data_IF_224491373340
#
_entry.id   IF_224491373340
#
_cell.length_a   1.000
_cell.length_b   1.000
_cell.length_c   1.000
_cell.angle_alpha   90.00
_cell.angle_beta   90.00
_cell.angle_gamma   90.00
#
_symmetry.space_group_name_H-M   'P 1'
#
loop_
_entity.id
_entity.type
_entity.pdbx_description
1 polymer ?
#
# COMPACT_ATOMS: atom_id res chain seq x y z
N UNK A 1 9.05 5.98 -6.68
CA UNK A 1 8.05 6.68 -7.16
C UNK A 1 8.42 6.72 -8.25
N UNK A 2 7.57 7.09 -9.47
CA UNK A 2 8.42 8.19 -10.66
C UNK A 2 8.05 9.34 -11.06
N UNK A 3 8.20 10.07 -11.38
CA UNK A 3 8.18 11.54 -11.93
C UNK A 3 7.32 11.75 -13.29
N UNK A 4 6.40 12.25 -12.78
CA UNK A 4 5.18 12.22 -14.16
C UNK A 4 5.10 13.60 -14.43
N UNK A 5 4.47 14.69 -16.16
CA UNK A 5 4.05 15.73 -15.87
C UNK A 5 2.37 15.96 -16.23
N UNK A 6 1.54 14.77 -16.27
CA UNK A 6 0.48 14.56 -17.07
C UNK A 6 -0.14 14.62 -16.04
N UNK A 7 -1.76 15.21 -15.77
CA UNK A 7 -2.68 15.37 -14.98
C UNK A 7 -3.57 14.18 -14.45
N UNK A 8 -3.09 13.27 -15.85
CA UNK A 8 -4.04 12.20 -15.17
C UNK A 8 -2.76 11.06 -16.07
N UNK A 9 -3.08 9.25 -15.50
CA UNK A 9 -1.85 8.59 -16.09
C UNK A 9 -3.03 7.85 -16.20
N UNK A 10 -2.75 7.19 -17.73
CA UNK A 10 -3.88 5.71 -18.33
C UNK A 10 -2.81 4.72 -18.29
N UNK A 11 -3.20 3.88 -18.10
CA UNK A 11 -2.60 2.73 -17.78
C UNK A 11 -3.48 1.54 -18.12
N UNK A 12 -3.05 0.47 -18.55
CA UNK A 12 -3.77 -0.96 -18.95
C UNK A 12 -3.68 -1.75 -17.55
N UNK A 13 -4.78 -2.38 -17.20
CA UNK A 13 -5.20 -3.57 -17.03
C UNK A 13 -5.16 -4.65 -17.34
N UNK A 14 -4.21 -6.07 -17.24
CA UNK A 14 -4.65 -7.01 -17.80
C UNK A 14 -6.24 -7.62 -16.80
N UNK A 15 -7.38 -7.82 -17.70
CA UNK A 15 -8.46 -8.21 -17.11
C UNK A 15 -8.59 -9.62 -17.31
N UNK A 16 -7.90 -10.48 -17.99
CA UNK A 16 -7.74 -12.05 -18.25
C UNK A 16 -5.98 -12.51 -18.69
N UNK A 17 -6.15 -13.70 -18.42
CA UNK A 17 -4.64 -14.22 -19.50
C UNK A 17 -5.16 -15.54 -19.07
N UNK A 18 -5.79 -16.37 -20.44
CA UNK A 18 -5.67 -17.77 -20.58
C UNK A 18 -4.44 -18.11 -21.26
N UNK A 19 -3.79 -18.77 -20.42
CA UNK A 19 -2.06 -19.56 -20.82
C UNK A 19 -2.36 -20.42 -21.89
N UNK A 20 -2.64 -20.90 -23.21
CA UNK A 20 -2.68 -22.11 -23.77
C UNK A 20 -1.78 -22.74 -24.25
N UNK A 21 -0.68 -22.01 -23.57
CA UNK A 21 1.19 -23.14 -23.84
C UNK A 21 1.06 -24.47 -23.90
N UNK A 22 1.29 -24.84 -24.82
CA UNK A 22 1.62 -26.81 -24.62
C UNK A 22 2.74 -26.67 -25.57
N UNK A 23 3.28 -28.23 -25.44
CA UNK A 23 4.20 -28.75 -26.43
C UNK A 23 3.57 -29.17 -27.79
N UNK A 24 4.35 -28.70 -28.41
CA UNK A 24 3.41 -28.19 -30.34
C UNK A 24 4.28 -29.27 -31.04
N UNK A 25 3.94 -30.60 -31.31
CA UNK A 25 4.71 -31.21 -32.68
C UNK A 25 4.97 -30.69 -34.06
N UNK A 26 6.10 -30.46 -34.40
CA UNK A 26 7.06 -30.27 -35.84
C UNK A 26 5.84 -30.67 -36.70
N UNK A 27 5.49 -31.81 -36.33
CA UNK A 27 4.41 -31.93 -37.78
C UNK A 27 2.94 -32.88 -36.81
N UNK A 28 2.07 -32.75 -37.72
CA UNK A 28 0.24 -33.06 -37.42
C UNK A 28 0.07 -33.69 -38.42
N UNK A 29 0.41 -35.19 -38.64
CA UNK A 29 0.08 -36.28 -40.19
C UNK A 29 0.74 -34.86 -41.50
N UNK A 30 0.30 -34.44 -42.00
CA UNK A 30 0.75 -33.59 -43.46
C UNK A 30 0.98 -32.63 -43.09
N UNK A 31 0.38 -31.95 -42.36
CA UNK A 31 0.67 -30.04 -41.94
C UNK A 31 1.52 -29.85 -40.61
N UNK A 32 2.28 -28.71 -40.62
CA UNK A 32 2.95 -28.34 -39.02
C UNK A 32 1.66 -28.54 -37.99
N UNK A 33 2.32 -28.98 -36.85
CA UNK A 33 1.84 -28.73 -35.75
C UNK A 33 1.01 -27.57 -35.30
N UNK A 34 -0.12 -27.07 -35.45
CA UNK A 34 -0.92 -25.74 -35.24
C UNK A 34 -0.53 -25.47 -33.45
N UNK A 35 -0.19 -24.27 -33.17
CA UNK A 35 0.46 -23.90 -31.96
C UNK A 35 -0.77 -23.21 -31.41
N UNK A 36 -1.26 -23.99 -30.29
CA UNK A 36 -2.03 -23.27 -29.73
C UNK A 36 -1.83 -21.45 -29.13
N UNK A 37 -3.34 -20.79 -28.95
CA UNK A 37 -3.30 -19.14 -29.02
C UNK A 37 -3.45 -18.83 -27.84
N UNK A 38 -2.49 -17.92 -27.06
CA UNK A 38 -2.82 -17.64 -25.44
C UNK A 38 -3.31 -16.22 -25.84
N UNK A 39 -4.41 -16.12 -25.16
CA UNK A 39 -5.72 -14.78 -25.39
C UNK A 39 -5.19 -13.84 -23.79
N UNK A 40 -5.02 -12.54 -23.94
CA UNK A 40 -4.73 -11.53 -22.79
C UNK A 40 -6.00 -10.72 -23.40
N UNK A 41 -6.84 -10.28 -22.35
CA UNK A 41 -7.50 -9.30 -21.97
C UNK A 41 -7.45 -8.45 -21.26
N UNK A 42 -7.13 -6.59 -22.09
CA UNK A 42 -7.11 -5.41 -21.45
C UNK A 42 -7.89 -4.78 -21.15
N UNK A 43 -7.73 -3.88 -19.64
CA UNK A 43 -9.15 -2.98 -19.55
C UNK A 43 -8.18 -1.45 -19.17
N UNK A 44 -8.76 -0.21 -20.13
CA UNK A 44 -7.82 0.99 -19.80
C UNK A 44 -8.48 1.52 -18.96
N UNK A 45 -7.50 2.11 -17.75
CA UNK A 45 -7.90 3.48 -16.29
C UNK A 45 -7.44 4.12 -16.15
N UNK A 46 -8.09 4.92 -15.62
CA UNK A 46 -6.90 6.21 -15.52
C UNK A 46 -7.32 6.33 -14.09
N UNK A 47 -5.58 7.17 -13.60
CA UNK A 47 -5.76 7.11 -12.54
C UNK A 47 -5.03 8.68 -12.57
N UNK A 48 -6.16 9.75 -11.82
CA UNK A 48 -6.22 11.42 -11.40
C UNK A 48 -4.62 11.50 -10.96
N UNK A 49 -4.07 12.67 -11.00
CA UNK A 49 -3.65 13.16 -10.00
C UNK A 49 -4.01 14.06 -8.79
N UNK A 50 -3.81 13.82 -7.71
CA UNK A 50 -4.18 14.20 -6.60
C UNK A 50 -3.33 15.39 -5.94
N UNK A 51 -4.20 16.01 -5.57
CA UNK A 51 -3.25 16.95 -4.73
C UNK A 51 -3.76 16.50 -2.83
N UNK A 52 -2.70 16.22 -2.00
CA UNK A 52 -2.27 16.36 -1.23
C UNK A 52 -1.94 17.74 -0.21
N UNK A 53 -2.23 18.26 0.72
CA UNK A 53 -1.97 19.78 1.23
C UNK A 53 -2.49 20.24 2.43
N UNK A 54 -1.93 20.53 3.60
CA UNK A 54 -2.60 20.81 4.76
C UNK A 54 -1.34 22.08 4.90
N UNK A 55 -1.52 23.16 5.38
CA UNK A 55 -1.21 24.66 6.21
C UNK A 55 -1.17 24.88 7.90
N UNK A 56 -0.26 25.38 8.26
CA UNK A 56 -0.24 25.59 9.79
C UNK A 56 0.20 27.52 9.56
N UNK A 57 -0.83 28.21 10.48
CA UNK A 57 -0.05 29.93 10.77
C UNK A 57 0.58 30.09 12.37
N UNK A 58 1.63 30.60 11.88
CA UNK A 58 2.88 31.35 12.90
C UNK A 58 2.82 32.85 13.26
N UNK A 59 3.21 32.73 14.33
CA UNK A 59 3.20 34.66 14.52
C UNK A 59 4.32 34.52 13.81
N UNK A 60 4.83 36.06 13.21
CA UNK A 60 6.34 36.33 12.46
C UNK A 60 7.15 36.43 13.11
N UNK A 61 6.70 37.27 14.76
CA UNK A 61 8.32 37.08 15.37
C UNK A 61 8.71 35.78 16.07
N UNK A 62 7.85 35.07 15.94
CA UNK A 62 8.03 33.23 16.98
C UNK A 62 8.72 32.81 15.85
N UNK A 63 8.78 32.99 14.18
CA UNK A 63 9.38 32.10 13.44
C UNK A 63 11.18 33.33 13.00
N UNK A 64 11.31 34.55 13.60
CA UNK A 64 12.71 35.33 13.38
C UNK A 64 12.82 35.21 15.08
N UNK A 65 12.67 34.41 16.24
CA UNK A 65 13.24 34.90 17.00
C UNK A 65 13.86 33.18 17.55
N UNK A 66 13.00 32.02 17.08
CA UNK A 66 13.16 30.95 16.99
C UNK A 66 13.22 30.24 15.78
N UNK A 67 14.82 30.08 15.69
CA UNK A 67 14.94 29.21 14.45
C UNK A 67 14.82 28.02 14.49
N UNK A 68 14.58 27.07 15.16
CA UNK A 68 13.91 25.92 16.17
C UNK A 68 12.92 25.54 15.44
N UNK A 69 11.78 26.33 16.14
CA UNK A 69 10.32 25.99 15.47
C UNK A 69 10.16 26.46 14.38
N UNK A 70 10.80 27.24 13.26
CA UNK A 70 10.30 26.73 11.99
C UNK A 70 11.08 25.71 11.60
N UNK A 71 11.62 24.97 11.80
CA UNK A 71 12.28 23.59 11.56
C UNK A 71 11.80 22.65 12.11
N UNK A 72 10.37 22.68 13.21
CA UNK A 72 9.67 21.80 14.48
C UNK A 72 8.95 21.66 12.96
N UNK A 73 8.06 23.32 12.57
CA UNK A 73 6.83 23.05 11.95
C UNK A 73 6.86 23.04 10.64
N UNK A 74 8.16 22.65 9.66
CA UNK A 74 8.60 22.46 8.54
C UNK A 74 8.74 20.97 8.71
N UNK A 75 9.46 19.74 9.59
CA UNK A 75 9.46 18.71 10.07
C UNK A 75 8.01 18.23 10.01
N UNK A 76 6.91 18.68 10.97
CA UNK A 76 6.16 17.95 11.42
C UNK A 76 4.79 18.16 10.18
N UNK A 77 5.03 19.26 9.42
CA UNK A 77 3.78 19.35 8.15
C UNK A 77 4.31 18.51 7.10
N UNK A 78 5.73 17.95 6.97
CA UNK A 78 6.15 17.34 5.77
C UNK A 78 5.69 16.06 6.79
N UNK A 79 6.10 15.54 7.74
CA UNK A 79 5.29 14.47 8.31
C UNK A 79 4.24 13.96 8.14
N UNK A 80 3.22 14.76 8.65
CA UNK A 80 1.34 15.14 8.64
C UNK A 80 1.35 14.77 6.89
N UNK A 81 1.96 15.25 6.15
CA UNK A 81 1.58 15.16 4.86
C UNK A 81 1.73 13.49 4.03
N UNK A 82 3.09 13.53 4.93
CA UNK A 82 3.66 11.42 4.37
C UNK A 82 2.67 10.66 5.01
N UNK A 83 1.87 10.98 6.62
CA UNK A 83 0.95 10.03 7.18
C UNK A 83 -0.65 10.22 6.28
N UNK A 84 -1.19 11.18 6.06
CA UNK A 84 -2.50 11.04 5.19
C UNK A 84 -2.40 10.56 3.97
N UNK A 85 -0.58 10.77 3.22
CA UNK A 85 -0.29 10.24 2.20
C UNK A 85 -0.82 8.20 2.22
N UNK A 86 0.23 7.55 2.91
CA UNK A 86 -0.09 6.61 3.31
C UNK A 86 -1.81 6.03 3.23
N UNK A 87 -2.23 6.89 3.79
CA UNK A 87 -3.74 6.54 4.22
C UNK A 87 -4.30 6.72 2.94
N UNK A 88 -4.09 7.14 2.00
CA UNK A 88 -4.77 7.84 0.87
C UNK A 88 -4.16 6.49 -0.57
N UNK A 89 -2.80 6.20 0.24
CA UNK A 89 -2.41 5.25 -0.87
C UNK A 89 -3.14 3.60 -0.48
N UNK A 90 -3.52 3.32 0.95
CA UNK A 90 -3.86 1.97 1.69
C UNK A 90 -5.39 1.79 1.08
N UNK A 91 -6.06 3.17 2.10
CA UNK A 91 -7.13 3.24 1.92
C UNK A 91 -7.96 4.57 1.31
N UNK A 92 -7.46 5.04 0.38
CA UNK A 92 -8.30 6.12 -0.21
C UNK A 92 -9.17 5.34 -0.83
N UNK A 93 -10.70 6.62 -1.01
CA UNK A 93 -11.87 6.68 -1.37
C UNK A 93 -12.33 5.73 -2.38
N UNK A 94 -10.80 6.79 -3.56
CA UNK A 94 -11.60 6.72 -5.14
C UNK A 94 -12.80 7.56 -5.66
N UNK A 95 -13.18 7.97 -4.52
CA UNK A 95 -14.36 9.16 -4.93
C UNK A 95 -13.87 10.79 -4.92
N UNK A 96 -14.79 11.55 -5.63
CA UNK A 96 -14.05 13.03 -5.50
C UNK A 96 -12.46 13.33 -5.95
N UNK A 97 -12.15 13.88 -4.83
CA UNK A 97 -10.33 13.94 -4.76
C UNK A 97 -9.44 12.88 -4.26
N UNK A 98 -10.01 12.19 -3.71
CA UNK A 98 -9.45 11.21 -3.02
C UNK A 98 -8.57 10.12 -3.99
N UNK A 99 -7.24 9.62 -3.92
CA UNK A 99 -6.61 8.63 -4.60
C UNK A 99 -7.66 7.67 -4.63
N UNK A 100 -7.99 6.50 -5.14
CA UNK A 100 -8.28 4.98 -5.39
C UNK A 100 -7.62 4.30 -4.57
N UNK A 101 -7.40 3.65 -3.61
CA UNK A 101 -6.57 2.96 -2.56
C UNK A 101 -6.52 1.54 -3.14
N UNK A 102 -5.53 1.08 -2.63
CA UNK A 102 -5.25 -0.29 -3.07
C UNK A 102 -6.28 -1.20 -2.45
N UNK A 103 -6.95 -0.88 -1.49
CA UNK A 103 -7.90 -1.77 -0.59
C UNK A 103 -9.49 -1.67 -1.06
N UNK A 104 -9.57 -0.15 -1.71
CA UNK A 104 -10.55 -0.21 -2.45
C UNK A 104 -10.49 -0.67 -3.95
N UNK A 105 -9.27 -1.03 -4.39
CA UNK A 105 -9.07 -1.55 -5.87
C UNK A 105 -10.06 -2.21 -6.37
N UNK A 106 -10.87 -2.36 -7.37
CA UNK A 106 -11.55 -3.70 -8.05
C UNK A 106 -10.27 -4.58 -8.07
N UNK A 107 -11.09 -5.84 -7.87
CA UNK A 107 -10.51 -7.26 -8.48
C UNK A 107 -9.23 -7.56 -7.47
N UNK A 108 -8.89 -6.92 -6.26
CA UNK A 108 -7.69 -7.26 -5.09
C UNK A 108 -8.48 -9.00 -4.64
N UNK A 109 -7.43 -10.06 -4.20
CA UNK A 109 -8.02 -11.03 -3.48
C UNK A 109 -8.10 -10.44 -2.16
N UNK A 110 -9.20 -11.44 -1.62
CA UNK A 110 -9.46 -11.25 0.13
C UNK A 110 -9.45 -12.95 0.89
N UNK A 111 -9.26 -12.41 2.00
CA UNK A 111 -8.96 -13.88 2.73
C UNK A 111 -9.67 -13.57 4.11
N UNK A 112 -10.24 -14.16 4.28
CA UNK A 112 -11.04 -14.09 5.97
C UNK A 112 -10.65 -15.32 6.77
N UNK A 113 -10.09 -14.67 8.12
CA UNK A 113 -9.15 -15.47 9.47
C UNK A 113 -10.05 -16.58 9.42
N UNK A 114 -11.25 -16.34 9.43
CA UNK A 114 -12.36 -17.42 9.67
C UNK A 114 -12.44 -18.78 9.04
N UNK A 115 -11.83 -18.45 7.46
CA UNK A 115 -11.53 -19.18 6.45
C UNK A 115 -10.72 -20.76 6.85
N UNK A 116 -9.88 -20.21 7.83
CA UNK A 116 -8.86 -20.81 8.37
C UNK A 116 -9.00 -21.95 8.38
N UNK A 117 -7.85 -23.47 8.68
CA UNK A 117 -8.52 -24.61 9.66
C UNK A 117 -8.23 -24.74 10.59
N UNK A 118 -9.79 -25.40 11.35
CA UNK A 118 -9.83 -25.34 12.72
C UNK A 118 -9.61 -26.54 13.55
N UNK A 119 -8.82 -27.41 12.81
CA UNK A 119 -8.51 -29.06 13.18
C UNK A 119 -6.98 -29.41 12.18
N UNK A 120 -6.01 -30.40 12.94
CA UNK A 120 -6.16 -30.44 14.29
C UNK A 120 -5.78 -28.94 15.32
N UNK A 121 -5.08 -28.19 15.18
CA UNK A 121 -4.75 -26.95 15.54
C UNK A 121 -5.56 -25.43 14.83
N UNK A 122 -6.11 -24.85 15.63
CA UNK A 122 -6.93 -23.67 14.49
C UNK A 122 -5.78 -23.13 14.52
N UNK A 123 -5.90 -22.37 13.16
CA UNK A 123 -5.07 -21.13 12.54
C UNK A 123 -4.89 -19.87 13.40
N UNK A 124 -3.34 -19.88 13.59
CA UNK A 124 -3.38 -18.14 14.20
C UNK A 124 -3.72 -17.17 12.92
N UNK A 125 -3.80 -15.90 13.31
CA UNK A 125 -3.32 -14.66 12.50
C UNK A 125 -2.31 -14.62 11.96
N UNK A 126 -1.23 -14.93 11.92
CA UNK A 126 -0.09 -15.63 11.24
C UNK A 126 -0.16 -16.30 10.02
N UNK A 127 -1.02 -17.53 10.28
CA UNK A 127 -1.54 -18.29 9.74
C UNK A 127 -2.45 -17.98 8.59
N UNK A 128 -2.91 -16.96 8.92
CA UNK A 128 -3.88 -16.70 8.12
C UNK A 128 -3.37 -15.63 7.35
N UNK A 129 -2.19 -14.61 7.56
CA UNK A 129 -0.94 -14.10 6.69
C UNK A 129 -0.33 -15.20 5.60
N UNK A 130 -0.04 -16.50 6.46
CA UNK A 130 0.63 -17.07 5.32
C UNK A 130 -0.08 -17.98 4.28
N UNK A 131 -1.23 -18.32 4.15
CA UNK A 131 -2.38 -18.56 3.62
C UNK A 131 -3.15 -17.68 2.56
N UNK A 132 -2.75 -16.49 3.10
CA UNK A 132 -3.68 -15.08 2.01
C UNK A 132 -1.60 -14.97 0.65
N UNK A 133 -1.41 -15.21 1.46
CA UNK A 133 0.63 -14.86 0.59
C UNK A 133 0.79 -15.91 -0.17
N UNK A 134 0.00 -17.31 0.23
CA UNK A 134 -0.17 -18.42 -1.37
C UNK A 134 -1.37 -18.09 -2.06
N UNK A 135 -1.77 -17.30 -1.85
CA UNK A 135 -3.10 -16.87 -3.13
C UNK A 135 -2.27 -15.87 -3.87
N UNK A 136 -1.29 -15.30 -3.19
CA UNK A 136 -0.83 -13.92 -3.97
C UNK A 136 0.38 -14.96 -4.91
N UNK A 137 1.14 -15.98 -4.28
CA UNK A 137 1.93 -17.20 -5.21
C UNK A 137 1.05 -18.04 -5.92
N UNK A 138 -0.04 -18.32 -6.09
CA UNK A 138 -1.06 -19.09 -6.95
C UNK A 138 -1.38 -18.15 -8.43
N UNK A 139 -0.88 -16.99 -7.96
CA UNK A 139 -1.43 -15.67 -9.07
C UNK A 139 -0.63 -15.32 -9.72
N UNK A 140 0.47 -15.99 -9.44
CA UNK A 140 1.94 -15.97 -10.08
C UNK A 140 2.50 -14.35 -9.57
N UNK A 141 2.29 -14.14 -8.65
CA UNK A 141 2.77 -12.81 -8.01
C UNK A 141 3.47 -13.14 -6.81
N UNK A 142 5.20 -13.15 -6.64
CA UNK A 142 5.24 -13.15 -5.39
C UNK A 142 5.34 -11.66 -4.24
N UNK A 143 5.13 -12.19 -3.48
CA UNK A 143 4.31 -11.13 -2.08
C UNK A 143 6.03 -10.57 -1.59
N UNK A 144 5.51 -8.99 -1.92
CA UNK A 144 6.92 -8.31 -1.44
C UNK A 144 6.85 -7.74 -0.07
N UNK A 145 6.04 -7.69 0.56
CA UNK A 145 5.52 -7.10 1.69
C UNK A 145 4.18 -7.52 2.11
N UNK A 146 4.33 -7.42 3.43
CA UNK A 146 3.05 -7.58 4.41
C UNK A 146 2.41 -6.07 5.01
N UNK A 147 1.59 -5.32 5.22
CA UNK A 147 1.36 -4.47 6.14
C UNK A 147 0.13 -4.63 6.74
N UNK A 148 0.11 -3.90 8.00
CA UNK A 148 -0.14 -4.66 9.30
C UNK A 148 -0.58 -2.98 10.07
N UNK A 149 -1.45 -3.71 11.22
CA UNK A 149 -1.62 -2.11 11.76
C UNK A 149 -1.14 -2.32 13.32
N UNK A 150 -0.12 -1.94 13.74
CA UNK A 150 0.72 -1.88 14.92
C UNK A 150 0.08 -2.84 16.20
N UNK A 151 -1.21 -2.99 15.92
CA UNK A 151 -1.78 -3.28 17.18
C UNK A 151 -1.85 -5.02 16.32
N UNK A 152 -2.05 -5.16 15.66
CA UNK A 152 -2.16 -6.48 15.24
C UNK A 152 -0.99 -7.13 14.83
N UNK A 153 -0.01 -6.24 14.85
CA UNK A 153 1.09 -7.28 14.73
C UNK A 153 1.58 -7.43 16.45
N UNK A 154 1.04 -6.47 16.95
CA UNK A 154 1.30 -6.72 18.56
C UNK A 154 0.75 -8.26 18.94
N UNK A 155 -0.27 -8.56 18.49
CA UNK A 155 -1.28 -9.68 18.76
C UNK A 155 -0.58 -10.99 18.41
N UNK A 156 0.18 -10.50 16.81
CA UNK A 156 0.73 -12.14 16.52
C UNK A 156 2.48 -12.27 17.23
N UNK A 157 3.14 -11.21 17.07
CA UNK A 157 3.98 -11.30 18.33
C UNK A 157 4.10 -11.96 19.62
N UNK A 158 2.83 -11.51 19.90
CA UNK A 158 2.27 -12.04 21.48
C UNK A 158 1.74 -13.17 21.46
N UNK A 159 1.80 -14.01 20.37
CA UNK A 159 0.84 -15.65 20.06
C UNK A 159 1.91 -16.57 20.48
N UNK A 160 1.50 -17.16 21.67
CA UNK A 160 2.65 -18.39 22.11
C UNK A 160 2.08 -20.00 22.51
N UNK A 161 2.75 -21.16 22.37
CA UNK A 161 2.21 -22.71 22.21
C UNK A 161 1.97 -22.61 23.56
N UNK A 162 1.65 -23.59 23.67
CA UNK A 162 1.22 -24.62 24.80
C UNK A 162 1.94 -24.42 25.85
N UNK A 163 3.09 -24.61 25.66
CA UNK A 163 4.22 -24.54 27.17
C UNK A 163 4.41 -22.95 27.15
N UNK A 164 3.97 -21.76 26.92
CA UNK A 164 4.33 -20.51 26.98
C UNK A 164 5.15 -19.66 26.43
N UNK A 165 5.98 -20.89 24.97
CA UNK A 165 7.22 -20.07 24.16
C UNK A 165 6.57 -19.20 23.54
N UNK A 166 6.88 -18.01 22.66
CA UNK A 166 6.90 -17.27 21.85
C UNK A 166 6.83 -18.17 20.51
N UNK A 167 6.05 -18.13 19.72
CA UNK A 167 5.96 -18.91 18.10
C UNK A 167 6.92 -17.86 17.18
N UNK A 168 6.80 -16.76 17.34
CA UNK A 168 7.45 -15.76 16.76
C UNK A 168 8.79 -15.66 17.31
N UNK A 169 10.16 -16.61 17.41
CA UNK A 169 11.15 -16.07 18.15
C UNK A 169 11.52 -14.62 17.25
N UNK A 170 10.68 -13.61 17.50
CA UNK A 170 12.04 -12.05 17.47
C UNK A 170 13.34 -12.33 17.30
N UNK A 171 13.87 -12.07 15.99
CA UNK A 171 15.24 -12.52 16.03
C UNK A 171 15.99 -10.96 16.48
N UNK A 172 16.18 -11.04 17.94
CA UNK A 172 16.67 -9.43 18.38
C UNK A 172 18.00 -9.37 17.99
N UNK A 173 18.38 -9.32 16.74
CA UNK A 173 19.57 -8.87 15.75
C UNK A 173 19.23 -7.30 15.95
N UNK A 174 19.65 -6.48 16.89
CA UNK A 174 19.55 -5.02 16.18
C UNK A 174 19.67 -4.46 14.64
N UNK A 175 18.83 -4.26 14.14
CA UNK A 175 18.24 -3.89 12.81
C UNK A 175 17.57 -4.93 12.18
N UNK A 176 17.07 -6.00 12.12
CA UNK A 176 16.77 -6.98 11.34
C UNK A 176 15.55 -6.31 11.18
N UNK A 177 15.02 -6.40 10.07
CA UNK A 177 13.30 -6.02 9.78
C UNK A 177 12.65 -7.32 10.11
N UNK A 178 11.56 -6.69 10.40
CA UNK A 178 10.46 -7.42 10.72
C UNK A 178 9.86 -8.18 9.76
N UNK A 179 10.01 -9.52 10.02
CA UNK A 179 9.32 -10.29 8.92
C UNK A 179 8.98 -11.37 9.21
N UNK A 180 7.74 -11.93 8.35
CA UNK A 180 6.79 -13.13 9.14
C UNK A 180 6.90 -14.17 7.53
N UNK A 181 7.14 -15.11 7.99
CA UNK A 181 6.82 -16.16 6.81
C UNK A 181 8.06 -15.91 5.37
N UNK A 182 9.19 -15.22 6.03
CA UNK A 182 10.39 -14.65 5.27
C UNK A 182 9.57 -13.40 4.09
N UNK A 183 8.72 -12.35 4.73
CA UNK A 183 7.93 -11.52 3.88
C UNK A 183 8.72 -10.72 4.63
N UNK A 184 8.70 -8.81 4.55
CA UNK A 184 8.90 -8.10 5.08
C UNK A 184 7.56 -7.16 5.85
N UNK A 185 7.54 -7.24 6.57
CA UNK A 185 6.37 -6.37 7.58
C UNK A 185 7.15 -4.72 7.71
N UNK A 186 5.43 -4.86 7.17
CA UNK A 186 5.56 -2.64 7.75
C UNK A 186 4.69 -2.24 8.74
N UNK A 187 4.44 -2.22 9.70
CA UNK A 187 3.76 -1.73 11.05
C UNK A 187 2.82 -0.21 10.82
N UNK A 188 2.13 0.09 10.45
CA UNK A 188 1.41 1.06 10.11
C UNK A 188 -0.01 2.03 10.44
N UNK A 189 -0.26 2.93 11.27
CA UNK A 189 -1.13 3.22 12.35
C UNK A 189 -2.30 3.51 10.79
N UNK A 190 -1.60 3.77 9.71
CA UNK A 190 -2.63 4.09 8.73
C UNK A 190 -3.79 3.03 8.06
N UNK A 191 -3.12 1.75 8.35
CA UNK A 191 -4.56 0.73 8.20
C UNK A 191 -5.24 0.43 9.33
N UNK A 192 -6.59 -0.02 8.95
CA UNK A 192 -7.53 -0.20 10.19
C UNK A 192 -7.00 -1.38 10.60
N UNK A 193 -7.24 -1.59 11.62
CA UNK A 193 -7.08 -2.85 12.93
C UNK A 193 -8.24 -3.83 12.16
N UNK A 194 -7.73 -5.39 12.54
CA UNK A 194 -8.50 -6.07 11.95
C UNK A 194 -8.68 -6.56 10.32
N UNK A 195 -7.14 -5.67 9.69
CA UNK A 195 -7.03 -5.84 8.22
C UNK A 195 -5.84 -6.14 7.61
N UNK A 196 -4.93 -6.79 7.29
CA UNK A 196 -3.56 -6.49 6.46
C UNK A 196 -3.84 -6.13 5.31
N UNK A 197 -2.86 -6.00 4.24
CA UNK A 197 -2.44 -6.22 3.51
C UNK A 197 -1.35 -6.66 2.73
N UNK A 198 -1.77 -8.06 1.60
CA UNK A 198 -0.05 -8.69 1.54
C UNK A 198 -0.12 -8.80 -0.26
N UNK A 199 0.99 -7.95 -0.51
CA UNK A 199 1.06 -8.42 -1.95
C UNK A 199 2.33 -7.87 -2.78
N UNK A 200 2.57 -8.04 -3.77
CA UNK A 200 3.65 -7.51 -4.83
C UNK A 200 3.42 -6.13 -4.73
N UNK A 201 4.10 -4.82 -3.87
CA UNK A 201 4.31 -3.58 -4.27
C UNK A 201 4.74 -3.39 -5.29
N UNK A 202 5.84 -3.90 -5.59
CA UNK A 202 7.03 -3.14 -6.66
C UNK A 202 6.37 -3.62 -8.02
N UNK A 203 5.37 -4.63 -8.28
CA UNK A 203 4.88 -4.99 -9.59
C UNK A 203 3.31 -4.49 -9.81
N UNK A 204 3.04 -4.91 -8.37
CA UNK A 204 1.39 -4.42 -8.62
C UNK A 204 0.80 -2.91 -8.13
N UNK A 205 1.39 -2.18 -7.53
CA UNK A 205 0.92 -0.61 -7.96
C UNK A 205 2.42 -0.04 -8.23
N UNK A 206 2.03 1.29 -8.48
CA UNK A 206 3.19 2.25 -9.12
C UNK A 206 2.80 3.67 -8.80
N UNK A 207 3.23 4.60 -7.46
CA UNK A 207 3.10 5.67 -7.38
C UNK A 207 3.70 6.44 -8.67
N UNK A 208 3.64 7.63 -8.66
CA UNK A 208 3.54 8.94 -10.31
C UNK A 208 3.52 9.74 -9.04
N UNK A 209 4.57 11.02 -8.93
CA UNK A 209 4.56 12.11 -8.55
C UNK A 209 4.99 13.12 -9.16
N UNK A 210 4.13 13.69 -9.35
CA UNK A 210 3.89 14.98 -10.25
C UNK A 210 4.18 16.02 -9.75
N UNK A 211 4.46 16.26 -8.41
CA UNK A 211 4.99 17.44 -7.49
C UNK A 211 5.19 16.88 -6.33
N UNK A 212 6.60 16.80 -5.92
CA UNK A 212 6.95 16.41 -4.56
C UNK A 212 6.89 17.38 -3.35
N UNK A 213 7.24 16.71 -2.67
CA UNK A 213 6.78 17.21 -1.33
C UNK A 213 7.20 18.80 -0.85
N UNK A 214 6.42 19.99 -1.09
CA UNK A 214 7.63 21.34 -0.77
C UNK A 214 6.72 22.08 0.17
N UNK A 215 7.14 22.91 0.89
CA UNK A 215 6.94 24.25 1.53
C UNK A 215 6.72 25.37 0.95
N UNK A 216 5.80 26.43 1.23
CA UNK A 216 5.32 27.21 1.02
C UNK A 216 5.29 28.25 1.52
N UNK A 217 5.97 29.05 1.83
CA UNK A 217 5.60 30.37 2.80
C UNK A 217 4.79 31.78 2.55
N UNK A 218 3.92 32.10 2.96
CA UNK A 218 2.85 33.62 2.48
C UNK A 218 2.03 34.08 3.72
N UNK A 219 3.30 35.45 3.49
CA UNK A 219 2.58 36.58 4.18
C UNK A 219 1.05 37.14 4.30
N UNK A 220 0.46 37.25 2.54
CA UNK A 220 -0.29 38.12 2.20
C UNK A 220 -1.21 36.99 2.01
N UNK A 221 -1.84 36.20 2.95
CA UNK A 221 -2.78 35.41 3.30
C UNK A 221 -4.15 36.02 3.81
N UNK A 222 -5.35 36.40 3.34
CA UNK A 222 -6.19 37.28 4.25
C UNK A 222 -5.74 38.58 4.90
N UNK A 223 -5.86 39.04 6.39
CA UNK A 223 -5.49 39.61 7.67
C UNK A 223 -4.56 39.34 7.98
N UNK A 224 -3.57 38.01 7.37
CA UNK A 224 -2.55 37.47 8.44
C UNK A 224 -1.18 38.81 8.20
N UNK A 225 -1.43 39.92 7.38
CA UNK A 225 -0.28 41.09 7.22
C UNK A 225 -0.63 42.11 8.34
N UNK A 226 -1.73 42.15 8.74
CA UNK A 226 -1.97 43.41 9.42
C UNK A 226 -1.63 42.80 10.67
N UNK A 227 -2.20 41.32 10.69
CA UNK A 227 -2.26 40.50 12.47
C UNK A 227 -0.66 40.11 13.01
N UNK A 228 0.64 40.18 11.96
CA UNK A 228 1.69 39.74 11.70
C UNK A 228 1.75 38.29 12.35
N UNK A 229 0.98 37.65 11.21
CA UNK A 229 1.03 36.13 11.37
C UNK A 229 1.34 35.96 9.58
N UNK A 230 2.10 34.58 9.35
CA UNK A 230 2.19 34.08 8.25
C UNK A 230 1.93 32.32 8.20
N UNK A 231 1.34 31.96 6.86
CA UNK A 231 1.29 30.84 6.66
C UNK A 231 2.10 30.06 5.95
N UNK A 232 2.51 27.96 6.62
CA UNK A 232 3.09 27.52 6.26
C UNK A 232 2.36 26.62 5.57
N UNK A 233 2.41 26.44 4.46
CA UNK A 233 1.95 25.43 3.50
C UNK A 233 2.99 24.40 2.80
N UNK A 234 2.40 22.86 3.15
CA UNK A 234 2.65 21.99 2.53
C UNK A 234 1.93 21.15 1.59
N UNK A 235 2.26 21.15 0.31
CA UNK A 235 1.96 20.21 -0.69
C UNK A 235 2.26 19.40 -1.33
N UNK A 236 1.92 18.03 -1.96
CA UNK A 236 2.24 17.33 -2.86
C UNK A 236 1.07 16.72 -3.89
N UNK A 237 2.23 16.48 -4.73
CA UNK A 237 0.76 15.86 -6.07
C UNK A 237 1.18 14.83 -6.27
N UNK A 238 0.36 13.80 -6.56
CA UNK A 238 0.32 12.29 -7.12
C UNK A 238 -0.76 11.25 -7.08
N UNK A 239 -0.51 10.47 -7.84
CA UNK A 239 -1.15 9.75 -8.71
C UNK A 239 -0.88 8.04 -7.91
N UNK A 240 -1.78 7.39 -7.76
CA UNK A 240 -1.52 5.70 -7.20
C UNK A 240 -2.34 5.11 -9.11
N UNK A 241 -1.10 3.95 -9.32
CA UNK A 241 -2.07 2.96 -10.77
C UNK A 241 -1.89 1.93 -10.22
N UNK A 242 -2.77 1.27 -9.14
CA UNK A 242 -3.31 -0.36 -9.22
C UNK A 242 -3.03 -0.38 -10.67
N UNK A 243 -1.95 -1.70 -10.91
CA UNK A 243 -1.47 -2.28 -12.14
C UNK A 243 -2.17 -3.82 -12.07
N UNK A 244 -2.12 -4.39 -11.13
CA UNK A 244 -2.24 -6.07 -10.86
C UNK A 244 -3.08 -6.21 -9.22
N UNK A 245 -4.34 -5.63 -9.40
CA UNK A 245 -5.17 -5.89 -8.44
C UNK A 245 -4.96 -7.29 -7.53
N UNK A 246 -4.51 -8.41 -8.89
CA UNK A 246 -5.05 -9.97 -8.32
C UNK A 246 -3.41 -9.91 -7.38
N UNK A 247 -2.30 -9.26 -7.68
CA UNK A 247 -1.32 -9.88 -6.67
C UNK A 247 -1.45 -9.12 -5.35
N UNK A 248 -2.70 -8.31 -4.70
CA UNK A 248 -2.65 -7.91 -3.60
C UNK A 248 -3.48 -8.57 -3.21
N UNK A 249 -3.75 -8.93 -1.45
CA UNK A 249 -4.68 -10.13 -0.80
C UNK A 249 -5.02 -8.98 0.17
N UNK A 250 -6.10 -8.79 0.39
CA UNK A 250 -6.81 -8.11 2.04
C UNK A 250 -7.03 -9.23 2.64
N UNK A 251 -6.57 -9.00 3.52
CA UNK A 251 -6.66 -9.84 5.07
C UNK A 251 -7.61 -9.62 5.89
N UNK A 252 -8.73 -10.16 6.37
CA UNK A 252 -9.09 -9.79 7.36
C UNK A 252 -9.63 -10.51 8.66
N UNK A 253 -8.93 -9.97 10.05
CA UNK A 253 -8.95 -10.63 11.40
C UNK A 253 -10.40 -10.59 11.88
N UNK A 254 -11.41 -11.56 11.23
CA UNK A 254 -12.66 -11.66 11.55
C UNK A 254 -12.61 -12.26 12.83
N UNK A 255 -13.64 -13.40 12.71
CA UNK A 255 -13.78 -14.72 14.24
C UNK A 255 -12.67 -15.13 13.80
N UNK A 256 -12.17 -16.21 14.63
CA UNK A 256 -10.98 -17.13 15.04
C UNK A 256 -11.90 -18.66 14.35
N UNK A 257 -10.87 -19.35 13.41
CA UNK A 257 -11.84 -20.08 12.87
C UNK A 257 -11.75 -21.27 14.25
#
# INVERSE_FOLDING_TARGET
SRSTNAAVIEYFRMSGFTNNASTVPERASSAFGAKPQTTMAFTGVQAPVRTIAHWEAAHRNVLSDEPQLRSIIDNELLYGLRLHEDAQILSGAGTSEDLTGILNTSGIQTYSWSSGASTPVKDTKADAIRRAATLSFLAYYEPTGVILNPNDWEDIELTKDSNGQYLMAVSIVAGAESRIWRIPVVDTPAIASGTALIGSFGQGAQLYDREEATIRVSEQHSDFFVRNAIVILAEQRLALAVKRPESFVKVTFDAAP
#
